data_IF_955254349345
#
_entry.id   IF_955254349345
#
_cell.length_a   1.000
_cell.length_b   1.000
_cell.length_c   1.000
_cell.angle_alpha   90.00
_cell.angle_beta   90.00
_cell.angle_gamma   90.00
#
_symmetry.space_group_name_H-M   'P 1'
#
loop_
_entity.id
_entity.type
_entity.pdbx_description
1 polymer ?
#
# COMPACT_ATOMS: atom_id res chain seq x y z
N UNK A 1 -10.03 -29.47 -0.92
CA UNK A 1 -9.89 -28.01 -1.77
C UNK A 1 -8.82 -27.67 -2.67
N UNK A 2 -9.18 -27.24 -3.85
CA UNK A 2 -8.36 -26.96 -5.09
C UNK A 2 -7.98 -25.43 -4.68
N UNK A 3 -6.94 -24.42 -5.04
CA UNK A 3 -6.23 -23.21 -5.13
C UNK A 3 -7.17 -22.76 -6.05
N UNK A 4 -7.64 -23.18 -6.81
CA UNK A 4 -8.99 -22.67 -7.99
C UNK A 4 -10.36 -21.50 -7.13
N UNK A 5 -10.08 -21.95 -5.31
CA UNK A 5 -10.75 -21.38 -4.86
C UNK A 5 -10.31 -20.13 -4.41
N UNK A 6 -8.81 -19.84 -4.27
CA UNK A 6 -8.44 -18.43 -3.56
C UNK A 6 -8.80 -17.26 -5.19
N UNK A 7 -8.79 -17.59 -6.44
CA UNK A 7 -8.83 -17.26 -7.45
C UNK A 7 -10.14 -16.59 -7.44
N UNK A 8 -11.44 -16.73 -6.75
CA UNK A 8 -12.50 -16.03 -6.51
C UNK A 8 -12.91 -16.47 -8.20
N UNK A 9 -13.72 -17.41 -8.32
CA UNK A 9 -14.02 -18.02 -9.97
C UNK A 9 -14.99 -17.35 -10.14
N UNK A 10 -16.08 -16.45 -9.50
CA UNK A 10 -17.35 -16.01 -9.41
C UNK A 10 -17.45 -14.01 -9.53
N UNK A 11 -16.26 -13.71 -9.46
CA UNK A 11 -15.55 -12.71 -9.63
C UNK A 11 -15.55 -12.38 -11.51
N UNK A 12 -16.88 -12.67 -11.81
CA UNK A 12 -17.11 -11.66 -13.28
C UNK A 12 -16.57 -10.70 -13.62
N UNK A 13 -16.29 -10.33 -15.14
CA UNK A 13 -15.55 -8.86 -15.41
C UNK A 13 -16.56 -8.19 -14.70
N UNK A 14 -17.77 -7.98 -14.96
CA UNK A 14 -18.76 -7.06 -15.12
C UNK A 14 -18.78 -6.58 -13.40
N UNK A 15 -18.75 -7.57 -12.45
CA UNK A 15 -18.42 -6.87 -11.03
C UNK A 15 -17.10 -6.51 -10.70
N UNK A 16 -15.82 -6.85 -11.87
CA UNK A 16 -14.78 -6.25 -11.54
C UNK A 16 -14.89 -4.80 -11.56
N UNK A 17 -15.38 -4.67 -12.93
CA UNK A 17 -15.83 -3.17 -13.54
C UNK A 17 -16.29 -2.33 -12.28
N UNK A 18 -17.17 -3.12 -12.19
CA UNK A 18 -18.36 -2.09 -11.08
C UNK A 18 -17.28 -2.05 -9.72
N UNK A 19 -16.78 -3.06 -8.73
CA UNK A 19 -15.81 -2.53 -7.76
C UNK A 19 -14.69 -1.47 -8.14
N UNK A 20 -14.10 -2.06 -9.37
CA UNK A 20 -12.99 -0.64 -9.95
C UNK A 20 -13.26 0.70 -9.97
N UNK A 21 -14.83 0.83 -10.19
CA UNK A 21 -15.30 2.12 -11.06
C UNK A 21 -15.72 2.75 -8.80
N UNK A 22 -16.32 2.07 -8.10
CA UNK A 22 -16.50 2.26 -6.56
C UNK A 22 -15.37 2.73 -6.30
N UNK A 23 -13.80 1.66 -6.54
CA UNK A 23 -12.61 2.36 -5.69
C UNK A 23 -12.08 3.58 -6.53
N UNK A 24 -12.24 3.66 -7.41
CA UNK A 24 -12.11 5.15 -8.19
C UNK A 24 -12.60 6.45 -7.37
N UNK A 25 -13.98 6.14 -7.35
CA UNK A 25 -14.80 6.88 -6.42
C UNK A 25 -14.40 7.08 -5.36
N UNK A 26 -13.64 6.16 -4.61
CA UNK A 26 -13.32 5.86 -3.01
C UNK A 26 -11.60 7.52 -3.27
N UNK A 27 -10.90 6.76 -4.16
CA UNK A 27 -9.71 7.80 -4.21
C UNK A 27 -10.54 8.65 -4.69
N UNK A 28 -11.09 9.54 -5.77
CA UNK A 28 -11.81 10.75 -6.01
C UNK A 28 -12.35 11.33 -4.85
N UNK A 29 -13.17 10.89 -3.90
CA UNK A 29 -13.14 11.47 -2.52
C UNK A 29 -11.83 11.79 -1.54
N UNK A 30 -11.23 10.89 -1.47
CA UNK A 30 -9.86 11.04 -0.92
C UNK A 30 -9.22 12.13 -1.12
N UNK A 31 -8.96 12.42 -2.12
CA UNK A 31 -8.29 13.42 -3.11
C UNK A 31 -8.98 14.80 -2.99
N UNK A 32 -10.76 14.62 -2.88
CA UNK A 32 -11.21 15.57 -2.44
C UNK A 32 -10.73 16.18 -0.81
N UNK A 33 -10.98 15.03 -0.14
CA UNK A 33 -10.74 15.53 0.99
C UNK A 33 -9.45 16.31 1.53
N UNK A 34 -8.22 15.62 0.80
CA UNK A 34 -6.98 16.03 0.89
C UNK A 34 -7.03 17.95 0.47
N UNK A 35 -7.67 18.03 -0.54
CA UNK A 35 -7.55 19.48 -1.05
C UNK A 35 -8.61 20.29 -0.58
N UNK A 36 -9.88 19.84 0.53
CA UNK A 36 -10.34 20.92 1.15
C UNK A 36 -9.63 20.94 2.28
N UNK A 37 -8.70 19.99 2.86
CA UNK A 37 -7.39 20.32 3.98
C UNK A 37 -6.23 21.19 3.75
N UNK A 38 -6.05 20.72 2.58
CA UNK A 38 -4.75 22.08 1.98
C UNK A 38 -5.60 23.25 1.76
N UNK A 39 -6.73 23.50 1.12
CA UNK A 39 -7.09 25.21 1.50
C UNK A 39 -7.22 25.24 2.97
N UNK A 40 -8.14 24.74 3.72
CA UNK A 40 -7.78 25.07 5.10
C UNK A 40 -6.95 25.45 5.70
N UNK A 41 -5.88 25.09 5.67
CA UNK A 41 -4.76 25.06 6.12
C UNK A 41 -3.97 26.20 5.72
N UNK A 42 -4.36 26.37 4.27
CA UNK A 42 -3.55 27.64 3.45
C UNK A 42 -3.85 29.14 3.69
N UNK A 43 -5.59 29.34 3.71
CA UNK A 43 -6.47 30.39 4.03
C UNK A 43 -5.73 31.49 4.93
N UNK A 44 -5.18 31.06 5.64
CA UNK A 44 -4.44 31.74 6.95
C UNK A 44 -3.51 32.61 6.45
N UNK A 45 -2.92 32.55 5.06
CA UNK A 45 -1.42 33.29 5.20
C UNK A 45 -0.93 33.42 4.09
N UNK A 46 -1.95 33.85 3.04
CA UNK A 46 -1.35 34.19 1.60
C UNK A 46 -2.16 34.78 0.57
N UNK A 47 -1.56 36.12 0.09
CA UNK A 47 -2.67 36.85 -1.20
C UNK A 47 -2.47 36.06 -2.54
N UNK A 48 -3.51 36.14 -3.57
CA UNK A 48 -3.09 36.24 -4.84
C UNK A 48 -2.16 35.06 -5.73
N UNK A 49 -1.50 35.09 -7.10
CA UNK A 49 -1.33 34.05 -7.22
C UNK A 49 -0.16 33.38 -6.37
N UNK A 50 0.40 33.91 -5.90
CA UNK A 50 0.98 33.03 -5.15
C UNK A 50 0.60 32.15 -3.91
N UNK A 51 -0.83 32.09 -3.53
CA UNK A 51 -1.28 31.52 -2.97
C UNK A 51 -1.86 30.14 -4.04
N UNK A 52 -2.32 30.04 -5.19
CA UNK A 52 -2.95 28.96 -6.37
C UNK A 52 -1.25 28.42 -6.19
N UNK A 53 -0.33 28.84 -6.78
CA UNK A 53 1.00 27.57 -6.71
C UNK A 53 1.31 27.41 -5.29
N UNK A 54 0.81 27.80 -3.82
CA UNK A 54 1.34 26.87 -2.66
C UNK A 54 0.52 25.89 -2.51
N UNK A 55 -1.22 26.21 -2.79
CA UNK A 55 -1.63 25.18 -2.96
C UNK A 55 -1.79 23.97 -3.49
N UNK A 56 -1.22 23.83 -4.82
CA UNK A 56 -0.99 23.43 -5.34
C UNK A 56 -0.14 22.14 -5.31
N UNK A 57 0.90 23.32 -4.82
CA UNK A 57 2.56 22.43 -4.31
C UNK A 57 1.67 21.36 -2.90
N UNK A 58 1.36 22.30 -1.88
CA UNK A 58 0.85 21.58 -0.92
C UNK A 58 -0.21 20.29 -1.22
N UNK A 59 -1.00 20.58 -2.32
CA UNK A 59 -2.11 19.34 -2.76
C UNK A 59 -1.02 18.23 -3.59
N UNK A 60 -0.69 18.64 -4.22
CA UNK A 60 0.54 17.49 -4.68
C UNK A 60 1.56 16.98 -4.07
N UNK A 61 1.81 17.41 -2.88
CA UNK A 61 3.09 17.18 -1.56
C UNK A 61 1.86 16.16 -0.72
N UNK A 62 0.61 16.18 -0.57
CA UNK A 62 -0.34 15.47 0.16
C UNK A 62 -0.48 14.20 -0.21
N UNK A 63 -1.03 13.97 -1.52
CA UNK A 63 -1.96 13.64 -2.59
C UNK A 63 -0.38 12.30 -2.80
N UNK A 64 0.94 12.48 -3.13
CA UNK A 64 2.18 12.15 -3.17
C UNK A 64 2.31 10.89 -1.82
N UNK A 65 2.26 11.86 -0.78
CA UNK A 65 2.36 11.13 0.39
C UNK A 65 1.43 9.77 0.81
N UNK A 66 -0.40 10.25 0.43
CA UNK A 66 -1.07 9.74 -0.08
C UNK A 66 -0.79 8.06 -0.71
N UNK A 67 -0.18 8.50 -1.74
CA UNK A 67 0.13 7.54 -2.87
C UNK A 67 0.97 6.40 -2.02
N UNK A 68 1.94 7.01 -1.45
CA UNK A 68 3.39 6.19 -0.91
C UNK A 68 2.55 5.57 -0.24
N UNK A 69 1.73 5.94 0.85
CA UNK A 69 1.57 5.29 1.72
C UNK A 69 0.36 3.66 1.39
N UNK A 70 -0.52 3.87 -0.06
CA UNK A 70 -1.51 3.11 -0.26
C UNK A 70 -0.33 2.15 -1.50
N UNK A 71 0.83 2.57 -1.86
CA UNK A 71 1.94 1.65 -2.35
C UNK A 71 2.14 0.64 -1.35
N UNK A 72 3.33 1.58 -0.40
CA UNK A 72 3.96 0.57 0.27
C UNK A 72 2.70 -0.29 1.17
N UNK A 73 1.73 0.25 1.71
CA UNK A 73 0.49 -0.79 2.25
C UNK A 73 -0.01 -1.81 1.43
N UNK A 74 0.57 -1.66 -0.14
CA UNK A 74 -0.14 -2.87 -0.72
C UNK A 74 0.99 -4.11 -0.66
N UNK A 75 2.26 -3.72 -0.96
CA UNK A 75 3.73 -4.46 -1.28
C UNK A 75 3.71 -4.87 0.63
N UNK A 76 3.30 -4.79 1.66
CA UNK A 76 3.77 -5.06 3.23
C UNK A 76 2.57 -6.07 2.53
N UNK A 77 0.98 -5.98 2.56
CA UNK A 77 -0.21 -6.55 2.40
C UNK A 77 0.14 -7.69 1.49
N UNK A 78 0.89 -7.80 0.46
CA UNK A 78 1.69 -9.43 -0.74
C UNK A 78 1.91 -9.82 0.35
N UNK A 79 3.11 -9.53 1.02
CA UNK A 79 3.66 -10.42 1.80
C UNK A 79 2.99 -11.56 2.81
N UNK A 80 2.34 -10.44 3.68
CA UNK A 80 0.80 -10.96 4.20
C UNK A 80 0.36 -12.03 4.04
N UNK A 81 -0.33 -11.58 2.95
CA UNK A 81 -1.04 -12.43 2.20
C UNK A 81 -0.59 -14.01 1.34
N UNK A 82 0.44 -13.66 1.02
CA UNK A 82 1.90 -14.89 0.86
C UNK A 82 1.44 -15.90 1.47
N UNK A 83 2.12 -15.08 2.63
CA UNK A 83 2.38 -16.00 3.98
C UNK A 83 0.96 -16.45 4.97
N UNK A 84 0.20 -16.19 4.87
CA UNK A 84 -1.37 -16.76 5.41
C UNK A 84 -2.20 -17.87 4.56
N UNK A 85 -1.49 -17.40 2.70
CA UNK A 85 -2.02 -18.73 1.77
C UNK A 85 -1.07 -19.74 2.03
N UNK A 86 0.03 -19.49 2.50
CA UNK A 86 1.04 -20.97 2.22
C UNK A 86 0.80 -21.52 3.54
N UNK A 87 0.76 -20.93 4.95
CA UNK A 87 0.56 -21.30 5.96
C UNK A 87 -0.99 -21.89 6.32
N UNK A 88 -2.13 -21.54 5.64
CA UNK A 88 -2.60 -22.23 5.71
C UNK A 88 -3.02 -23.72 4.48
N UNK A 89 -3.05 -23.39 3.83
CA UNK A 89 -2.74 -24.40 2.45
C UNK A 89 -1.35 -25.67 3.46
N UNK A 90 -0.77 -25.53 3.97
CA UNK A 90 0.48 -26.47 4.91
C UNK A 90 -0.80 -27.05 5.74
N UNK A 91 -1.31 -26.26 6.76
CA UNK A 91 -2.21 -26.39 7.60
C UNK A 91 -3.38 -27.22 7.10
N UNK A 92 -4.36 -27.06 5.88
CA UNK A 92 -4.51 -28.04 5.18
C UNK A 92 -4.51 -29.90 5.11
N UNK A 93 -2.82 -29.29 4.73
CA UNK A 93 -2.15 -30.48 3.83
C UNK A 93 -1.90 -31.81 5.85
N UNK A 94 -1.53 -31.21 6.36
CA UNK A 94 -1.34 -31.85 7.76
C UNK A 94 -2.61 -32.22 8.43
N UNK A 95 -3.61 -31.30 8.22
CA UNK A 95 -4.92 -32.14 8.82
C UNK A 95 -5.60 -33.17 8.08
N UNK A 96 -4.45 -33.24 6.42
CA UNK A 96 -5.50 -34.99 5.87
C UNK A 96 -6.24 -34.33 4.64
N UNK A 97 -6.80 -33.18 4.84
CA UNK A 97 -8.53 -32.62 4.13
C UNK A 97 -7.83 -32.48 2.91
N UNK A 98 -6.60 -32.29 2.34
CA UNK A 98 -5.82 -32.24 0.86
C UNK A 98 -5.42 -33.51 0.48
N UNK A 99 -5.94 -34.41 -0.11
CA UNK A 99 -5.38 -35.49 -0.11
C UNK A 99 -4.76 -35.36 -1.95
N UNK A 100 -5.45 -34.64 -2.43
CA UNK A 100 -4.64 -34.35 -4.17
C UNK A 100 -3.88 -33.48 -4.46
N UNK A 101 -2.75 -33.54 -3.64
CA UNK A 101 -1.50 -32.52 -3.75
C UNK A 101 -0.80 -32.58 -5.42
N UNK A 102 -0.64 -31.75 -6.44
CA UNK A 102 0.63 -31.94 -7.09
C UNK A 102 1.71 -31.42 -6.84
N UNK A 103 2.55 -32.58 -7.91
CA UNK A 103 4.36 -32.35 -6.82
C UNK A 103 4.78 -30.88 -6.64
N UNK A 104 4.56 -29.84 -7.04
CA UNK A 104 4.84 -28.61 -6.96
C UNK A 104 4.57 -28.47 -5.30
N UNK A 105 3.05 -28.42 -4.72
CA UNK A 105 2.59 -28.48 -3.83
C UNK A 105 3.06 -29.49 -2.68
N UNK A 106 3.32 -30.30 -2.55
CA UNK A 106 3.99 -31.25 -1.86
C UNK A 106 5.73 -30.23 -1.33
N UNK A 107 6.28 -29.78 -2.73
CA UNK A 107 7.81 -29.97 -2.48
C UNK A 107 7.27 -27.71 -1.85
N UNK A 108 6.13 -27.53 -1.94
CA UNK A 108 6.03 -26.26 -0.97
C UNK A 108 5.67 -26.30 0.60
N UNK A 109 5.21 -27.76 0.53
CA UNK A 109 4.64 -28.08 1.96
C UNK A 109 5.68 -28.47 2.66
N UNK A 110 6.65 -29.30 2.22
CA UNK A 110 7.93 -29.64 2.85
C UNK A 110 9.14 -28.29 2.99
N UNK A 111 9.50 -27.89 2.08
CA UNK A 111 10.29 -26.53 2.27
C UNK A 111 9.75 -25.66 3.38
N UNK A 112 8.17 -25.30 3.12
CA UNK A 112 7.84 -24.67 4.61
C UNK A 112 8.04 -25.18 6.48
N UNK A 113 7.63 -26.75 6.28
CA UNK A 113 7.76 -27.79 7.58
C UNK A 113 9.27 -27.55 8.27
N UNK A 114 10.12 -27.38 7.13
CA UNK A 114 11.58 -27.58 7.61
C UNK A 114 12.28 -26.27 7.33
N UNK A 115 12.08 -25.14 6.27
CA UNK A 115 12.81 -24.29 6.23
C UNK A 115 11.76 -22.71 6.43
N UNK A 116 10.27 -23.06 6.94
CA UNK A 116 9.69 -21.62 7.13
C UNK A 116 10.51 -20.01 7.79
N UNK A 117 11.48 -20.45 8.23
CA UNK A 117 12.27 -19.10 8.69
C UNK A 117 13.07 -18.29 6.77
N UNK A 118 13.47 -19.40 6.67
CA UNK A 118 14.19 -19.15 5.31
C UNK A 118 13.54 -18.35 4.39
N UNK A 119 11.95 -19.42 3.87
CA UNK A 119 10.87 -19.11 2.80
C UNK A 119 10.28 -17.76 3.87
N UNK A 120 10.29 -17.25 5.18
CA UNK A 120 9.83 -16.12 5.17
C UNK A 120 10.52 -14.81 4.87
N UNK A 121 11.93 -15.02 5.29
CA UNK A 121 13.10 -14.51 4.68
C UNK A 121 13.29 -14.09 3.43
N UNK A 122 13.11 -15.11 2.57
CA UNK A 122 12.75 -14.69 1.57
C UNK A 122 11.56 -14.15 0.99
N UNK A 123 10.66 -14.32 1.55
CA UNK A 123 9.38 -13.34 1.13
C UNK A 123 9.38 -12.05 1.35
N UNK A 124 9.95 -11.85 2.59
CA UNK A 124 10.18 -10.26 2.79
C UNK A 124 11.19 -9.39 2.51
N UNK A 125 12.32 -10.67 1.38
CA UNK A 125 13.09 -9.95 0.58
C UNK A 125 12.29 -9.50 -0.43
N UNK A 126 11.56 -10.18 -0.84
CA UNK A 126 10.39 -10.10 -2.23
C UNK A 126 9.94 -8.78 -2.16
N UNK A 127 8.97 -8.80 -0.88
CA UNK A 127 8.24 -7.64 -0.70
C UNK A 127 8.81 -6.60 -0.88
N UNK A 128 10.16 -6.43 -0.44
CA UNK A 128 10.88 -5.30 -0.50
C UNK A 128 11.92 -4.82 -1.96
N UNK A 129 11.65 -5.94 -2.82
CA UNK A 129 11.95 -5.83 -4.18
C UNK A 129 10.39 -5.34 -4.86
N UNK A 130 9.25 -5.90 -4.52
CA UNK A 130 8.14 -5.66 -5.18
C UNK A 130 7.85 -3.88 -5.11
N UNK A 131 7.90 -3.59 -3.71
CA UNK A 131 7.87 -2.14 -3.27
C UNK A 131 8.85 -1.23 -4.14
N UNK A 132 10.00 -1.97 -4.48
CA UNK A 132 11.41 -0.96 -5.62
C UNK A 132 9.93 -1.24 -7.06
N UNK A 133 9.91 -2.35 -7.83
CA UNK A 133 9.12 -2.28 -8.74
C UNK A 133 8.28 -1.40 -8.68
N UNK A 134 7.02 -1.25 -7.53
CA UNK A 134 5.91 -0.39 -7.70
C UNK A 134 6.05 1.20 -7.66
N UNK A 135 6.95 1.13 -7.08
CA UNK A 135 8.03 2.76 -7.35
C UNK A 135 8.71 3.21 -8.82
N UNK A 136 9.06 2.36 -9.27
CA UNK A 136 9.70 2.46 -9.96
C UNK A 136 8.20 2.27 -11.12
N UNK A 137 7.13 2.02 -11.33
CA UNK A 137 6.10 2.00 -12.03
C UNK A 137 5.65 2.90 -11.91
N UNK A 138 5.11 2.89 -10.91
CA UNK A 138 3.37 3.87 -10.36
C UNK A 138 3.47 5.42 -10.36
N UNK A 139 4.64 5.72 -9.54
CA UNK A 139 4.73 7.33 -9.54
C UNK A 139 6.77 7.43 -9.11
N UNK A 140 7.44 7.99 -9.71
CA UNK A 140 8.96 8.99 -9.50
C UNK A 140 8.35 10.04 -8.81
N UNK A 141 8.19 9.78 -7.52
CA UNK A 141 7.84 10.95 -6.28
C UNK A 141 9.04 11.46 -6.23
N UNK A 142 9.10 12.76 -7.04
CA UNK A 142 10.15 13.85 -7.01
C UNK A 142 10.35 14.58 -6.17
N UNK A 143 9.20 15.01 -5.03
CA UNK A 143 9.32 15.87 -4.20
C UNK A 143 8.99 15.42 -2.69
N UNK A 144 9.21 14.08 -2.73
CA UNK A 144 9.39 13.38 -1.10
C UNK A 144 10.70 13.44 -0.79
N UNK A 145 11.20 13.63 0.31
CA UNK A 145 12.34 13.56 0.87
C UNK A 145 12.79 11.76 1.42
N UNK A 146 14.38 11.51 1.12
CA UNK A 146 14.23 9.48 1.42
C UNK A 146 13.76 9.69 2.44
N UNK A 147 14.18 10.53 3.64
CA UNK A 147 13.49 10.53 5.25
C UNK A 147 11.99 10.21 5.23
N UNK A 148 11.13 10.75 4.63
CA UNK A 148 9.62 11.48 4.47
C UNK A 148 9.23 10.10 4.19
N UNK A 149 9.63 9.53 2.67
CA UNK A 149 9.51 8.42 2.28
C UNK A 149 9.55 7.25 3.01
N UNK A 150 10.98 7.31 4.06
CA UNK A 150 10.98 5.88 4.69
C UNK A 150 10.09 5.79 5.86
N UNK A 151 9.99 6.96 6.26
CA UNK A 151 8.64 7.12 7.39
C UNK A 151 7.15 6.74 7.35
N UNK A 152 6.92 7.31 5.87
CA UNK A 152 5.65 7.10 5.56
C UNK A 152 5.22 4.95 5.56
N UNK A 153 6.79 4.76 4.73
CA UNK A 153 6.62 3.36 4.27
C UNK A 153 6.36 2.63 5.78
N UNK A 154 7.09 2.83 6.76
CA UNK A 154 7.00 2.62 8.70
C UNK A 154 5.44 2.77 9.13
N UNK A 155 4.90 3.77 8.78
CA UNK A 155 3.58 3.78 8.70
C UNK A 155 2.37 2.84 8.49
N UNK A 156 2.78 2.57 6.85
CA UNK A 156 2.36 1.64 5.82
C UNK A 156 2.25 0.31 6.99
N UNK A 157 3.49 -0.26 7.54
CA UNK A 157 3.68 -1.12 8.65
C UNK A 157 2.21 -1.38 9.29
N UNK A 158 2.08 -0.18 10.03
CA UNK A 158 1.77 -0.13 11.21
C UNK A 158 0.16 -0.06 10.45
N UNK A 159 -0.48 0.24 9.37
CA UNK A 159 -1.36 0.54 8.21
C UNK A 159 -1.88 -0.78 8.55
N UNK A 160 -1.12 -2.04 7.86
CA UNK A 160 -1.18 -3.22 7.70
C UNK A 160 -1.34 -3.91 8.79
N UNK A 161 -0.51 -3.86 10.26
CA UNK A 161 -0.51 -4.73 11.47
C UNK A 161 -2.45 -4.23 11.49
N UNK A 162 -2.70 -2.88 11.64
CA UNK A 162 -4.10 -2.66 12.36
C UNK A 162 -5.20 -3.48 11.44
N UNK A 163 -4.64 -3.52 9.88
CA UNK A 163 -5.88 -4.23 9.07
C UNK A 163 -5.86 -5.72 9.10
N UNK A 164 -4.68 -6.46 9.60
CA UNK A 164 -4.63 -7.67 10.15
C UNK A 164 -4.78 -8.07 11.57
N UNK A 165 -5.03 -7.10 12.78
CA UNK A 165 -5.56 -6.91 14.29
C UNK A 165 -7.12 -7.40 13.74
N UNK A 166 -7.57 -6.43 13.40
CA UNK A 166 -9.20 -6.26 12.36
C UNK A 166 -9.47 -7.96 11.92
N UNK A 167 -8.88 -8.53 11.02
CA UNK A 167 -9.02 -9.72 10.88
C UNK A 167 -8.55 -10.59 11.57
N UNK A 168 -7.90 -10.71 12.63
CA UNK A 168 -7.70 -11.27 13.35
C UNK A 168 -8.57 -11.61 14.58
N UNK A 169 -9.37 -10.65 14.48
CA UNK A 169 -10.93 -10.81 15.14
C UNK A 169 -11.92 -11.54 14.45
N UNK A 170 -12.06 -11.71 13.14
CA UNK A 170 -13.12 -11.78 12.87
C UNK A 170 -13.08 -13.09 12.16
N UNK A 171 -11.40 -13.29 11.40
CA UNK A 171 -11.19 -14.85 11.38
C UNK A 171 -10.44 -15.76 12.21
N UNK A 172 -9.61 -16.57 11.75
CA UNK A 172 -8.65 -17.77 12.59
C UNK A 172 -8.04 -16.72 13.37
N UNK A 173 -7.75 -16.78 14.55
CA UNK A 173 -7.35 -15.51 15.53
C UNK A 173 -5.25 -16.52 15.20
N UNK A 174 -5.47 -17.86 15.61
CA UNK A 174 -3.79 -18.58 14.72
C UNK A 174 -3.11 -18.10 13.84
N UNK A 175 -3.65 -17.46 12.33
CA UNK A 175 -3.33 -17.78 11.24
C UNK A 175 -2.67 -16.00 11.43
N UNK A 176 -2.97 -14.76 11.78
CA UNK A 176 -2.62 -13.25 11.42
C UNK A 176 -1.09 -12.89 12.65
N UNK A 177 -1.22 -13.47 13.64
CA UNK A 177 -0.67 -12.85 14.98
C UNK A 177 1.05 -13.16 14.58
N UNK A 178 1.16 -14.35 14.12
CA UNK A 178 2.69 -15.52 13.46
C UNK A 178 3.15 -13.81 12.57
N UNK A 179 2.47 -12.96 11.66
CA UNK A 179 2.50 -11.98 10.10
C UNK A 179 3.40 -11.03 11.20
N UNK A 180 1.75 -10.49 12.21
CA UNK A 180 1.73 -9.30 13.06
C UNK A 180 2.74 -9.03 13.42
N UNK A 181 3.42 -10.30 14.60
CA UNK A 181 4.90 -10.45 15.36
C UNK A 181 5.88 -10.11 14.31
N UNK A 182 6.10 -10.36 13.22
CA UNK A 182 7.15 -10.05 11.87
C UNK A 182 7.51 -8.74 11.17
N UNK A 183 6.31 -8.45 11.54
CA UNK A 183 6.09 -6.91 11.15
C UNK A 183 6.65 -5.88 12.06
N UNK A 184 6.08 -6.42 13.62
CA UNK A 184 6.50 -5.62 14.78
C UNK A 184 8.12 -5.65 15.09
N UNK A 185 8.93 -7.11 14.67
CA UNK A 185 10.02 -7.41 15.12
C UNK A 185 10.73 -6.42 13.91
N UNK A 186 10.50 -6.01 12.24
CA UNK A 186 10.98 -5.55 11.36
C UNK A 186 10.87 -3.65 11.38
N UNK A 187 9.89 -3.59 12.47
CA UNK A 187 9.66 -2.23 12.94
C UNK A 187 10.40 -1.69 13.78
N UNK A 188 10.84 -2.77 14.57
CA UNK A 188 11.61 -2.56 16.22
C UNK A 188 13.13 -2.63 15.76
N UNK A 189 13.49 -3.88 15.25
CA UNK A 189 14.58 -3.98 14.13
C UNK A 189 15.55 -2.67 13.80
N UNK A 190 14.03 -1.83 12.81
CA UNK A 190 14.47 -0.75 12.26
C UNK A 190 15.04 0.59 12.92
N UNK A 191 13.65 0.70 13.71
CA UNK A 191 14.37 1.70 15.07
C UNK A 191 15.47 1.40 16.23
N UNK A 192 15.58 0.60 16.35
CA UNK A 192 16.67 0.10 17.25
C UNK A 192 17.98 -0.22 16.45
N UNK A 193 17.93 0.61 14.63
CA UNK A 193 19.38 0.14 13.85
C UNK A 193 19.96 1.54 13.64
N UNK A 194 18.41 2.02 13.46
CA UNK A 194 18.55 3.73 12.95
C UNK A 194 19.01 4.45 14.16
N UNK A 195 18.40 4.60 15.09
CA UNK A 195 18.38 5.40 16.37
C UNK A 195 19.80 4.97 17.10
N UNK A 196 20.57 5.15 16.75
CA UNK A 196 21.93 5.39 17.93
C UNK A 196 21.61 6.42 19.11
N UNK A 197 20.57 7.09 18.76
CA UNK A 197 20.47 8.59 19.65
C UNK A 197 19.02 8.87 20.03
N UNK A 198 18.72 8.35 21.26
CA UNK A 198 17.30 8.56 21.53
C UNK A 198 16.61 10.22 20.90
N UNK A 199 16.85 10.96 20.45
CA UNK A 199 16.53 12.02 19.82
C UNK A 199 15.88 12.07 18.54
N UNK A 200 16.66 11.21 17.68
CA UNK A 200 16.80 10.79 16.52
C UNK A 200 15.36 10.12 16.28
N UNK A 201 15.09 9.52 17.43
CA UNK A 201 14.23 8.56 17.40
C UNK A 201 12.76 9.26 17.75
N UNK A 202 12.79 10.74 18.42
CA UNK A 202 12.39 11.22 18.63
C UNK A 202 11.53 12.23 18.02
N UNK A 203 12.71 12.41 16.72
CA UNK A 203 12.19 13.52 15.69
C UNK A 203 11.16 12.12 14.79
N UNK A 204 11.58 10.95 14.17
CA UNK A 204 11.04 9.87 13.74
C UNK A 204 9.86 9.58 13.99
N UNK A 205 9.52 9.66 15.35
CA UNK A 205 8.30 9.53 16.02
C UNK A 205 7.32 10.83 15.74
N UNK A 206 7.73 11.59 15.83
CA UNK A 206 7.00 13.31 15.35
C UNK A 206 6.59 13.02 14.01
N UNK A 207 7.40 12.74 13.09
CA UNK A 207 7.41 12.89 11.72
C UNK A 207 6.24 11.90 11.59
N UNK A 208 5.91 10.43 12.08
CA UNK A 208 5.09 9.60 12.19
C UNK A 208 3.91 9.97 12.32
N UNK A 209 4.01 11.10 13.72
CA UNK A 209 2.71 11.69 14.08
C UNK A 209 1.52 12.38 13.64
N UNK A 210 2.89 13.31 12.17
CA UNK A 210 2.25 14.31 11.32
C UNK A 210 1.77 13.67 10.13
N UNK A 211 2.20 12.36 9.76
CA UNK A 211 1.64 11.37 9.09
C UNK A 211 0.46 10.50 9.28
N UNK A 212 0.21 10.61 10.62
CA UNK A 212 -1.33 9.43 11.05
C UNK A 212 -2.13 10.11 10.13
N UNK A 213 -2.95 11.22 9.77
CA UNK A 213 -4.12 11.53 8.86
C UNK A 213 -4.15 10.62 7.83
N UNK A 214 -2.91 10.66 6.88
CA UNK A 214 -3.29 9.76 6.14
C UNK A 214 -3.47 8.08 6.16
N UNK A 215 -2.99 8.18 7.60
CA UNK A 215 -2.99 6.63 7.95
C UNK A 215 -4.46 6.29 8.19
N UNK A 216 -4.92 7.39 8.95
CA UNK A 216 -6.38 7.37 8.63
C UNK A 216 -7.40 7.15 7.56
N UNK A 217 -6.72 8.40 6.62
CA UNK A 217 -7.88 8.17 5.33
C UNK A 217 -7.47 7.38 4.61
N UNK A 218 -6.13 6.15 4.88
CA UNK A 218 -5.92 4.93 4.32
C UNK A 218 -6.84 3.74 4.67
N UNK A 219 -7.05 3.61 6.04
CA UNK A 219 -8.06 2.65 6.50
C UNK A 219 -9.57 3.11 6.44
N UNK A 220 -9.59 4.35 6.64
CA UNK A 220 -11.38 4.64 6.32
C UNK A 220 -11.66 4.14 4.55
N UNK A 221 -10.30 4.55 3.67
CA UNK A 221 -10.68 4.20 2.31
C UNK A 221 -10.85 2.66 2.11
N UNK A 222 -9.69 1.86 2.50
CA UNK A 222 -9.82 0.22 2.41
C UNK A 222 -10.75 -0.06 3.16
N UNK A 223 -11.09 0.41 4.47
CA UNK A 223 -12.33 -0.67 5.19
C UNK A 223 -13.60 -0.07 4.56
N UNK A 224 -14.04 0.80 4.02
CA UNK A 224 -15.22 1.33 3.25
C UNK A 224 -15.41 0.35 2.10
N UNK A 225 -14.26 0.06 1.09
CA UNK A 225 -14.46 -0.42 -0.19
C UNK A 225 -14.35 -2.13 0.23
N UNK A 226 -13.85 -2.22 1.13
CA UNK A 226 -13.64 -3.51 1.69
C UNK A 226 -14.99 -4.08 2.21
N UNK A 227 -15.66 -2.91 3.19
CA UNK A 227 -17.41 -3.53 3.43
C UNK A 227 -17.92 -3.52 2.54
N UNK A 228 -17.97 -2.95 1.31
CA UNK A 228 -18.90 -2.68 -0.09
C UNK A 228 -18.58 -4.03 -0.71
N UNK A 229 -17.33 -4.19 -0.71
CA UNK A 229 -17.04 -5.24 -1.37
C UNK A 229 -17.50 -6.93 -0.73
N UNK A 230 -17.03 -6.80 0.08
CA UNK A 230 -17.77 -7.95 1.13
C UNK A 230 -19.50 -7.88 1.17
N UNK A 231 -19.78 -6.77 1.40
CA UNK A 231 -21.54 -6.67 1.51
C UNK A 231 -21.79 -7.31 0.44
N UNK A 232 -21.48 -6.43 -1.02
CA UNK A 232 -22.02 -6.93 -2.48
C UNK A 232 -21.60 -8.36 -2.57
N UNK A 233 -20.62 -9.32 -1.93
CA UNK A 233 -20.47 -10.30 -2.47
C UNK A 233 -19.38 -10.64 -3.29
N UNK A 234 -18.72 -9.53 -3.29
CA UNK A 234 -17.51 -9.37 -4.75
C UNK A 234 -16.30 -10.27 -4.02
N UNK A 235 -16.11 -10.17 -2.58
CA UNK A 235 -14.97 -10.36 -1.91
C UNK A 235 -15.22 -11.79 -1.33
N UNK A 236 -14.29 -12.86 -1.11
CA UNK A 236 -14.10 -13.88 -0.87
C UNK A 236 -14.90 -13.53 0.73
N UNK A 237 -15.29 -14.15 1.01
CA UNK A 237 -15.84 -14.72 2.66
C UNK A 237 -15.04 -15.94 3.26
N UNK A 238 -15.15 -15.82 4.56
CA UNK A 238 -14.85 -17.07 5.61
C UNK A 238 -12.51 -17.01 4.97
N UNK A 239 -12.35 -18.06 5.09
CA UNK A 239 -10.54 -18.60 4.92
C UNK A 239 -9.95 -17.15 3.78
N UNK A 240 -10.45 -16.57 3.35
CA UNK A 240 -9.69 -15.67 2.20
C UNK A 240 -10.26 -14.48 2.75
N UNK A 241 -10.40 -13.65 4.04
CA UNK A 241 -10.82 -12.50 3.86
C UNK A 241 -8.97 -11.20 3.61
N UNK A 242 -7.84 -11.82 3.96
CA UNK A 242 -7.46 -11.33 3.69
C UNK A 242 -6.75 -10.92 2.08
N UNK A 243 -7.24 -12.32 1.02
CA UNK A 243 -6.94 -12.11 0.10
C UNK A 243 -8.13 -11.19 -0.86
N UNK A 244 -9.52 -11.11 -0.16
CA UNK A 244 -10.46 -10.20 -0.68
C UNK A 244 -9.80 -8.65 -0.20
N UNK A 245 -8.78 -8.26 1.00
CA UNK A 245 -8.62 -6.90 1.12
C UNK A 245 -6.97 -6.18 0.46
N UNK A 246 -6.77 -7.73 -0.44
CA UNK A 246 -5.30 -7.85 -0.63
C UNK A 246 -5.93 -7.40 -2.79
N UNK A 247 -6.78 -7.99 -3.09
CA UNK A 247 -7.71 -7.54 -4.01
C UNK A 247 -8.17 -6.03 -3.95
N UNK A 248 -8.60 -5.40 -3.25
CA UNK A 248 -8.87 -4.28 -2.95
C UNK A 248 -7.87 -3.63 -2.82
N UNK A 249 -6.46 -3.71 -2.53
CA UNK A 249 -5.51 -3.24 -2.42
C UNK A 249 -4.96 -2.99 -3.81
N UNK A 250 -5.16 -4.19 -4.88
CA UNK A 250 -4.57 -4.47 -6.08
C UNK A 250 -5.30 -3.13 -7.49
N UNK A 251 -7.06 -2.96 -7.10
CA UNK A 251 -7.73 -2.07 -7.29
C UNK A 251 -7.62 -1.08 -7.06
N UNK A 252 -7.09 -0.23 -6.12
CA UNK A 252 -6.71 0.99 -5.77
C UNK A 252 -5.63 1.25 -6.53
N UNK A 253 -4.44 0.41 -6.07
CA UNK A 253 -3.37 0.75 -6.87
C UNK A 253 -3.66 0.77 -8.97
N UNK A 254 -4.34 0.11 -9.33
CA UNK A 254 -4.92 -0.05 -11.00
C UNK A 254 -5.36 1.32 -10.87
N UNK A 255 -6.32 1.70 -9.82
CA UNK A 255 -6.82 3.43 -9.97
C UNK A 255 -5.49 4.32 -9.94
N UNK A 256 -5.07 4.18 -8.88
CA UNK A 256 -3.79 5.74 -8.78
C UNK A 256 -3.01 5.56 -10.02
N UNK A 257 -2.45 4.06 -10.78
CA UNK A 257 -1.59 4.30 -11.87
C UNK A 257 -2.48 4.76 -13.22
N UNK A 258 -4.22 4.68 -13.22
CA UNK A 258 -4.58 5.19 -14.28
C UNK A 258 -4.77 7.25 -14.33
N UNK A 259 -4.97 7.60 -12.85
CA UNK A 259 -4.53 8.65 -12.52
C UNK A 259 -3.14 9.17 -12.93
N UNK A 260 -2.22 8.69 -12.64
CA UNK A 260 -0.91 8.91 -12.74
C UNK A 260 -0.71 9.04 -14.37
N UNK A 261 -1.12 7.89 -15.37
CA UNK A 261 -0.85 8.30 -16.63
C UNK A 261 -2.52 9.58 -17.18
N UNK A 262 -3.20 9.60 -16.80
CA UNK A 262 -4.18 10.39 -17.15
C UNK A 262 -3.23 12.15 -16.85
N UNK A 263 -2.80 12.38 -15.64
CA UNK A 263 -1.99 13.11 -15.17
C UNK A 263 -0.29 13.44 -16.08
N UNK A 264 -0.20 12.34 -16.54
CA UNK A 264 1.39 12.89 -17.31
C UNK A 264 0.81 13.14 -19.03
N UNK A 265 -0.13 12.19 -19.11
CA UNK A 265 -0.63 12.63 -20.87
C UNK A 265 -1.19 14.48 -20.65
N UNK A 266 -2.02 14.39 -19.75
CA UNK A 266 -2.34 16.25 -19.43
C UNK A 266 -1.25 16.96 -19.56
N UNK A 267 -0.47 16.67 -18.68
CA UNK A 267 0.97 17.34 -18.56
C UNK A 267 1.96 16.98 -19.53
N UNK A 268 1.77 16.55 -20.74
CA UNK A 268 3.30 16.38 -21.97
C UNK A 268 1.87 17.27 -23.22
N UNK A 269 0.54 17.30 -22.91
CA UNK A 269 -0.41 18.34 -23.57
C UNK A 269 0.14 20.13 -23.18
N UNK A 270 -0.18 19.90 -22.18
CA UNK A 270 -0.15 21.53 -21.62
C UNK A 270 1.42 22.13 -21.23
N UNK A 271 2.73 21.31 -21.40
CA UNK A 271 3.57 21.79 -21.87
C UNK A 271 3.51 23.02 -22.76
N UNK A 272 3.80 24.17 -22.70
CA UNK A 272 3.93 24.72 -24.14
C UNK A 272 5.47 24.29 -24.83
N UNK A 273 6.02 24.10 -26.09
CA UNK A 273 7.78 23.74 -26.52
C UNK A 273 7.82 25.08 -26.16
N UNK A 274 8.67 25.05 -25.13
CA UNK A 274 9.79 26.19 -24.38
C UNK A 274 10.61 25.83 -25.63
N UNK A 275 10.50 26.57 -26.75
CA UNK A 275 11.99 26.40 -27.84
C UNK A 275 13.30 27.11 -27.06
N UNK A 276 14.07 26.32 -27.29
CA UNK A 276 15.32 26.76 -27.11
C UNK A 276 15.59 28.50 -27.68
N UNK A 277 16.50 28.82 -26.60
CA UNK A 277 16.63 30.08 -26.57
C UNK A 277 16.91 31.21 -25.40
N UNK A 278 17.82 30.93 -24.85
CA UNK A 278 18.17 32.17 -23.63
C UNK A 278 19.60 31.60 -22.69
N UNK A 279 20.66 31.69 -23.28
CA UNK A 279 21.82 32.03 -23.16
C UNK A 279 22.68 31.49 -22.14
N UNK A 280 23.83 30.82 -22.61
CA UNK A 280 25.09 31.09 -23.35
C UNK A 280 25.59 32.34 -22.25
N UNK A 281 25.69 32.69 -21.04
CA UNK A 281 26.63 33.86 -20.10
C UNK A 281 26.69 33.98 -19.10
N UNK A 282 26.98 32.60 -18.10
CA UNK A 282 27.46 32.25 -16.79
C UNK A 282 28.36 31.43 -16.64
N UNK A 283 29.02 31.72 -18.07
CA UNK A 283 31.01 30.92 -17.86
C UNK A 283 31.75 32.35 -18.46
N UNK A 284 31.93 33.17 -17.60
CA UNK A 284 33.31 33.62 -17.35
C UNK A 284 33.24 34.93 -16.21
N UNK A 285 34.04 33.96 -15.30
CA UNK A 285 34.85 34.36 -14.21
C UNK A 285 34.73 33.82 -13.03
#
# INVERSE_FOLDING_TARGET
MTIKAYLNPDFTLGKKLIFFLVCFIGIAISLGLIYLVAITVLQRDISGQRKKLALNNAFVNKVQRFFEMLIAGTSVLSFSCAYVIINHVNHLVQTGVATNLTSREKMLVELWAEGKDFVLLLLICLSCVINTILDMIIIPLKKITKEEKATIRMLAMFYVIILLMYLNRIGDESEYSPVMMYYFGLMIGRFVYFDASFKDFLIALKNMFFNLPYLILSLSLTGLLCYFGFYMKFLLERNYFIVGIFYTHLFLLAGIFLIHIVWMIISAFTRPRRTSVLSRSYLIK
#
